data_IF_712887846638
#
_entry.id   IF_712887846638
#
_cell.length_a   1.000
_cell.length_b   1.000
_cell.length_c   1.000
_cell.angle_alpha   90.00
_cell.angle_beta   90.00
_cell.angle_gamma   90.00
#
_symmetry.space_group_name_H-M   'P 1'
#
loop_
_entity.id
_entity.type
_entity.pdbx_description
1 polymer ?
#
# COMPACT_ATOMS: atom_id res chain seq x y z
N UNK A 1 -3.19 -11.90 35.48
CA UNK A 1 -2.42 -12.72 33.82
C UNK A 1 -3.95 -13.28 33.08
N UNK A 2 -4.21 -12.05 32.38
CA UNK A 2 -5.74 -12.44 31.32
C UNK A 2 -4.91 -13.20 30.37
N UNK A 3 -5.48 -14.68 30.44
CA UNK A 3 -5.27 -15.09 28.55
C UNK A 3 -5.77 -14.66 27.61
N UNK A 4 -5.09 -13.98 26.69
CA UNK A 4 -5.90 -13.25 25.65
C UNK A 4 -6.16 -14.45 24.82
N UNK A 5 -7.33 -14.82 24.56
CA UNK A 5 -8.64 -15.22 24.31
C UNK A 5 -8.52 -15.19 22.69
N UNK A 6 -7.40 -15.86 22.12
CA UNK A 6 -7.64 -15.43 20.32
C UNK A 6 -8.09 -16.41 20.01
N UNK A 7 -8.98 -16.36 19.41
CA UNK A 7 -9.56 -16.81 18.46
C UNK A 7 -8.70 -17.01 17.11
N UNK A 8 -8.23 -19.11 17.62
CA UNK A 8 -7.93 -19.04 16.30
C UNK A 8 -8.03 -19.78 14.84
N UNK A 9 -9.16 -19.20 14.65
CA UNK A 9 -10.25 -19.45 13.53
C UNK A 9 -9.96 -18.30 12.70
N UNK A 10 -9.69 -17.04 12.97
CA UNK A 10 -9.95 -15.67 11.84
C UNK A 10 -8.47 -15.45 11.79
N UNK A 11 -7.77 -15.45 10.76
CA UNK A 11 -6.77 -14.63 10.73
C UNK A 11 -6.78 -13.77 9.72
N UNK A 12 -6.17 -12.31 9.79
CA UNK A 12 -6.07 -11.19 8.62
C UNK A 12 -4.76 -10.59 8.69
N UNK A 13 -4.57 -10.36 6.73
CA UNK A 13 -3.36 -10.13 6.67
C UNK A 13 -3.44 -8.91 5.93
N UNK A 14 -2.83 -8.01 5.84
CA UNK A 14 -2.73 -6.99 4.84
C UNK A 14 -1.17 -6.65 4.56
N UNK A 15 -1.11 -7.22 2.98
CA UNK A 15 0.14 -7.53 1.98
C UNK A 15 0.37 -6.67 0.72
N UNK A 16 1.66 -6.40 0.68
CA UNK A 16 2.12 -5.85 -0.79
C UNK A 16 1.37 -4.60 -1.33
N UNK A 17 1.87 -3.62 -0.64
CA UNK A 17 1.19 -2.18 -1.65
C UNK A 17 1.91 -1.70 -2.77
N UNK A 18 0.57 -1.90 -3.45
CA UNK A 18 1.02 -2.07 -5.09
C UNK A 18 0.54 -0.48 -5.59
N UNK A 19 1.74 0.33 -6.26
CA UNK A 19 1.51 1.24 -6.72
C UNK A 19 0.98 1.32 -8.02
N UNK A 20 -0.62 1.86 -8.14
CA UNK A 20 -0.85 1.96 -9.62
C UNK A 20 -1.68 3.78 -9.57
N UNK A 21 -1.36 4.25 -10.75
CA UNK A 21 -1.73 5.52 -10.92
C UNK A 21 -1.47 6.72 -9.96
N UNK A 22 -0.21 6.81 -8.89
CA UNK A 22 0.14 7.42 -7.87
C UNK A 22 -0.64 7.26 -6.97
N UNK A 23 -1.32 6.09 -6.77
CA UNK A 23 -2.02 5.34 -5.30
C UNK A 23 -1.34 3.87 -5.01
N UNK A 24 -0.97 4.24 -3.81
CA UNK A 24 -1.11 2.74 -3.34
C UNK A 24 -2.17 2.09 -3.01
N UNK A 25 -2.16 0.55 -3.39
CA UNK A 25 -3.08 -0.07 -2.78
C UNK A 25 -2.93 -1.52 -2.07
N UNK A 26 -3.40 -2.31 -1.04
CA UNK A 26 -3.19 -2.79 -0.15
C UNK A 26 -4.08 -3.96 -0.33
N UNK A 27 -3.10 -5.25 -0.68
CA UNK A 27 -3.82 -6.40 -0.79
C UNK A 27 -4.43 -7.31 0.92
N UNK A 28 -5.50 -7.31 1.30
CA UNK A 28 -6.83 -7.70 2.36
C UNK A 28 -6.68 -8.78 2.17
N UNK A 29 -6.19 -10.07 2.93
CA UNK A 29 -6.22 -10.72 2.97
C UNK A 29 -7.47 -11.63 4.53
N UNK A 30 -8.57 -11.88 4.66
CA UNK A 30 -8.53 -12.71 5.85
C UNK A 30 -9.18 -13.95 5.49
N UNK A 31 -8.22 -15.03 6.46
CA UNK A 31 -8.90 -16.35 6.08
C UNK A 31 -9.41 -17.47 7.50
N UNK A 32 -10.72 -17.91 7.19
CA UNK A 32 -11.35 -18.53 8.18
C UNK A 32 -11.33 -19.79 8.18
N UNK A 33 -10.83 -20.11 9.13
CA UNK A 33 -10.58 -21.91 10.01
C UNK A 33 -11.74 -22.06 10.60
N UNK A 34 -12.82 -21.84 11.05
CA UNK A 34 -13.97 -22.14 11.66
C UNK A 34 -14.73 -23.23 11.10
N UNK A 35 -14.51 -23.32 10.30
CA UNK A 35 -14.84 -25.01 10.10
C UNK A 35 -13.69 -25.92 9.92
N UNK A 36 -13.68 -27.16 10.46
CA UNK A 36 -12.44 -28.08 10.29
C UNK A 36 -12.01 -28.92 9.32
N UNK A 37 -12.98 -28.61 8.03
CA UNK A 37 -13.08 -29.03 6.92
C UNK A 37 -12.95 -28.12 5.84
N UNK A 38 -12.85 -26.50 6.62
CA UNK A 38 -12.97 -25.56 5.28
C UNK A 38 -12.32 -23.89 5.06
N UNK A 39 -11.37 -23.90 4.83
CA UNK A 39 -11.09 -22.68 5.05
C UNK A 39 -11.29 -21.66 4.17
N UNK A 40 -11.93 -20.93 4.18
CA UNK A 40 -12.13 -19.48 3.58
C UNK A 40 -11.17 -18.56 3.32
N UNK A 41 -10.67 -18.16 2.00
CA UNK A 41 -10.29 -16.91 2.19
C UNK A 41 -10.83 -15.99 1.19
N UNK A 42 -10.80 -14.87 1.99
CA UNK A 42 -11.38 -13.37 1.30
C UNK A 42 -10.00 -12.10 1.09
N UNK A 43 -9.82 -12.27 -0.50
CA UNK A 43 -8.74 -11.44 -0.78
C UNK A 43 -9.46 -10.02 -1.34
N UNK A 44 -9.24 -8.89 -1.06
CA UNK A 44 -9.41 -7.87 -1.33
C UNK A 44 -8.88 -6.94 -1.38
N UNK A 45 -8.30 -5.91 -2.82
CA UNK A 45 -7.50 -5.10 -3.48
C UNK A 45 -7.91 -3.62 -3.20
N UNK A 46 -7.45 -2.54 -2.19
CA UNK A 46 -8.17 -1.84 -1.82
C UNK A 46 -7.30 -0.21 -1.50
N UNK A 47 -8.05 0.78 -1.97
CA UNK A 47 -7.10 2.06 -1.54
C UNK A 47 -6.87 2.55 -0.28
N UNK A 48 -6.18 3.40 0.72
CA UNK A 48 -6.40 3.66 1.90
C UNK A 48 -7.68 4.58 2.50
N UNK A 49 -8.57 5.32 1.49
CA UNK A 49 -9.03 6.10 1.32
C UNK A 49 -10.47 5.05 1.66
N UNK A 50 -10.66 4.05 0.79
CA UNK A 50 -11.76 2.85 1.05
C UNK A 50 -11.70 2.09 2.34
N UNK A 51 -10.61 1.53 3.00
CA UNK A 51 -10.79 1.42 4.33
C UNK A 51 -11.11 2.76 5.34
N UNK A 52 -10.79 3.58 5.12
CA UNK A 52 -10.95 4.56 6.15
C UNK A 52 -12.45 4.38 6.39
N UNK A 53 -12.82 4.88 4.71
CA UNK A 53 -14.88 4.84 4.65
C UNK A 53 -14.98 3.21 5.58
N UNK A 54 -14.73 2.35 5.52
CA UNK A 54 -15.11 1.49 6.21
C UNK A 54 -14.64 1.16 7.74
N UNK A 55 -13.91 2.50 8.10
CA UNK A 55 -13.91 2.52 9.67
C UNK A 55 -14.64 3.18 10.10
N UNK A 56 -15.36 4.41 9.24
CA UNK A 56 -16.39 5.08 9.63
C UNK A 56 -17.58 4.54 9.77
N UNK A 57 -17.80 3.49 8.72
CA UNK A 57 -18.90 2.47 8.83
C UNK A 57 -18.69 1.65 10.26
N UNK A 58 -17.89 1.44 10.29
CA UNK A 58 -17.88 0.41 11.88
C UNK A 58 -18.09 1.00 12.92
N UNK A 59 -17.86 2.69 12.58
CA UNK A 59 -17.79 4.00 14.01
C UNK A 59 -19.26 3.73 14.49
N UNK A 60 -20.04 4.06 12.88
CA UNK A 60 -21.27 4.36 13.51
C UNK A 60 -22.40 3.01 13.55
N UNK A 61 -21.65 1.76 13.22
CA UNK A 61 -22.11 0.36 14.02
C UNK A 61 -22.03 0.14 15.35
N UNK A 62 -21.01 0.52 15.65
CA UNK A 62 -20.11 -0.10 17.20
C UNK A 62 -19.89 1.24 18.17
N UNK A 63 -19.95 2.61 17.60
CA UNK A 63 -19.53 3.41 18.99
C UNK A 63 -17.86 3.83 18.45
N UNK A 64 -17.45 4.83 18.39
CA UNK A 64 -16.70 5.49 18.23
C UNK A 64 -15.34 4.52 20.18
N UNK A 65 -15.31 4.65 20.55
CA UNK A 65 -14.96 4.48 21.84
C UNK A 65 -14.31 3.02 21.66
N UNK A 66 -15.33 2.09 21.03
CA UNK A 66 -14.95 0.38 20.83
C UNK A 66 -13.83 0.23 19.99
N UNK A 67 -13.31 1.21 19.05
CA UNK A 67 -12.88 0.90 17.77
C UNK A 67 -11.07 1.03 18.53
N UNK A 68 -10.36 0.37 17.62
CA UNK A 68 -8.89 0.38 17.88
C UNK A 68 -8.69 1.27 16.83
N UNK A 69 -7.50 2.82 17.26
CA UNK A 69 -6.77 3.76 16.40
C UNK A 69 -6.80 3.30 15.15
N UNK A 70 -7.59 3.82 14.24
CA UNK A 70 -7.12 4.22 12.58
C UNK A 70 -5.72 4.56 12.47
N UNK A 71 -5.32 4.50 11.30
CA UNK A 71 -3.74 5.01 11.10
C UNK A 71 -4.13 6.26 10.50
N UNK A 72 -3.06 7.44 10.70
CA UNK A 72 -3.55 8.76 10.43
C UNK A 72 -3.72 8.98 8.77
N UNK A 73 -4.10 9.97 8.18
CA UNK A 73 -4.01 10.68 6.72
C UNK A 73 -2.63 11.52 7.24
N UNK A 74 -2.14 10.93 6.19
CA UNK A 74 -0.87 12.41 5.72
C UNK A 74 -1.21 13.06 4.94
N UNK A 75 -0.91 14.60 4.95
CA UNK A 75 -1.29 15.70 4.46
C UNK A 75 -0.12 15.97 3.13
N UNK A 76 1.46 16.01 2.89
CA UNK A 76 2.20 15.55 2.23
C UNK A 76 2.84 14.39 1.92
N UNK A 77 3.64 14.08 0.39
CA UNK A 77 4.18 12.49 0.41
C UNK A 77 3.58 11.51 0.41
N UNK A 78 2.73 11.16 -0.15
CA UNK A 78 1.98 10.00 -0.31
C UNK A 78 2.47 8.89 -0.94
N UNK A 79 3.69 8.95 -1.82
CA UNK A 79 4.43 7.78 -2.70
C UNK A 79 5.50 7.65 -1.67
N UNK A 80 5.85 8.35 -0.41
CA UNK A 80 7.16 8.16 -0.07
C UNK A 80 7.22 6.63 1.26
N UNK A 81 7.99 5.58 0.43
CA UNK A 81 8.04 4.18 0.92
C UNK A 81 8.30 4.14 2.24
N UNK A 82 9.08 4.92 3.46
CA UNK A 82 8.86 4.85 4.75
C UNK A 82 7.87 5.24 5.13
N UNK A 83 6.85 5.98 4.70
CA UNK A 83 5.53 6.07 4.82
C UNK A 83 4.29 5.03 4.54
N UNK A 84 4.37 4.35 3.16
CA UNK A 84 3.65 3.09 3.08
C UNK A 84 4.44 2.00 3.88
N UNK A 85 5.41 1.67 4.36
CA UNK A 85 5.35 0.36 5.25
C UNK A 85 5.50 0.74 6.70
N UNK A 86 5.52 2.30 6.94
CA UNK A 86 4.64 2.43 8.40
C UNK A 86 3.07 2.18 8.41
N UNK A 87 2.78 2.52 7.24
CA UNK A 87 1.01 2.75 7.40
C UNK A 87 0.70 1.23 6.96
N UNK A 88 1.53 0.32 6.45
CA UNK A 88 0.95 -1.27 6.10
C UNK A 88 0.98 -1.75 6.92
N UNK A 89 2.02 -1.50 8.08
CA UNK A 89 2.07 -2.03 9.58
C UNK A 89 1.06 -1.61 10.35
N UNK A 90 0.60 -0.32 10.68
CA UNK A 90 -0.54 0.32 11.44
C UNK A 90 -1.99 -0.19 10.87
N UNK A 91 -2.44 -0.53 9.22
CA UNK A 91 -3.62 -1.26 9.05
C UNK A 91 -3.28 -2.91 9.29
N UNK A 92 -2.34 -3.68 9.07
CA UNK A 92 -2.04 -4.96 10.16
C UNK A 92 -2.31 -4.96 11.71
N UNK A 93 -1.83 -4.36 12.36
CA UNK A 93 -2.09 -3.83 13.69
C UNK A 93 -3.63 -3.75 14.04
N UNK A 94 -3.87 -2.60 13.20
CA UNK A 94 -5.53 -2.25 12.91
C UNK A 94 -6.69 -3.64 13.09
N UNK A 95 -6.10 -3.37 11.74
CA UNK A 95 -7.02 -5.26 11.55
C UNK A 95 -6.92 -5.90 12.69
N UNK A 96 -6.16 -7.02 13.18
CA UNK A 96 -5.31 -7.91 13.90
C UNK A 96 -6.36 -7.23 15.54
N UNK A 97 -6.22 -6.22 16.10
CA UNK A 97 -6.71 -5.85 17.00
C UNK A 97 -8.39 -5.74 16.89
N UNK A 98 -8.78 -5.24 15.73
CA UNK A 98 -10.13 -5.11 15.95
C UNK A 98 -10.79 -6.96 15.70
N UNK A 99 -10.16 -7.54 15.09
CA UNK A 99 -10.69 -9.50 15.34
C UNK A 99 -10.78 -10.06 16.43
N UNK A 100 -9.53 -9.79 16.55
CA UNK A 100 -8.96 -10.07 18.67
C UNK A 100 -10.25 -9.56 19.35
N UNK A 101 -10.47 -8.19 19.44
CA UNK A 101 -11.20 -7.95 20.29
C UNK A 101 -12.83 -8.46 19.99
N UNK A 102 -13.36 -8.74 18.67
CA UNK A 102 -14.93 -8.62 18.35
C UNK A 102 -14.77 -10.37 17.87
N UNK A 103 -13.45 -11.17 18.21
CA UNK A 103 -13.67 -12.75 17.63
C UNK A 103 -14.69 -13.59 17.55
N UNK A 104 -15.31 -12.93 18.64
CA UNK A 104 -16.61 -14.25 18.82
C UNK A 104 -17.94 -14.07 17.94
N UNK A 105 -17.72 -12.85 17.43
CA UNK A 105 -19.82 -12.66 16.40
C UNK A 105 -18.85 -11.84 15.55
N UNK A 106 -18.39 -12.68 14.17
CA UNK A 106 -18.48 -11.44 13.34
C UNK A 106 -19.76 -10.70 12.37
N UNK A 107 -20.69 -11.36 13.20
CA UNK A 107 -21.89 -10.59 12.49
C UNK A 107 -22.08 -9.04 13.09
N UNK A 108 -21.14 -9.34 14.31
CA UNK A 108 -21.06 -7.36 14.35
C UNK A 108 -20.35 -6.92 13.77
N UNK A 109 -19.32 -6.99 12.83
CA UNK A 109 -18.45 -7.02 12.11
C UNK A 109 -19.22 -6.71 10.64
N UNK A 110 -20.39 -6.63 10.64
CA UNK A 110 -21.41 -6.44 9.77
C UNK A 110 -20.49 -5.84 8.42
N UNK A 111 -20.21 -4.18 8.20
CA UNK A 111 -19.72 -3.69 7.26
C UNK A 111 -18.61 -4.50 7.22
N UNK A 112 -17.78 -5.53 7.74
CA UNK A 112 -16.08 -5.73 7.23
C UNK A 112 -16.59 -7.05 6.74
N UNK A 113 -17.73 -7.88 6.94
CA UNK A 113 -18.20 -8.90 6.58
C UNK A 113 -19.27 -8.30 5.16
N UNK A 114 -19.82 -7.53 4.68
CA UNK A 114 -20.03 -6.73 3.68
C UNK A 114 -18.40 -6.38 2.68
N UNK A 115 -17.86 -5.49 3.00
CA UNK A 115 -16.95 -5.10 2.35
C UNK A 115 -15.69 -6.86 1.91
N UNK A 116 -15.56 -7.40 2.62
CA UNK A 116 -15.45 -8.56 2.41
C UNK A 116 -15.42 -9.50 0.80
N UNK A 117 -17.19 -9.38 1.07
CA UNK A 117 -17.96 -10.12 0.31
C UNK A 117 -18.65 -9.42 -1.11
N UNK A 118 -18.72 -8.07 -0.90
CA UNK A 118 -19.25 -7.39 -1.61
C UNK A 118 -18.78 -7.39 -3.30
N UNK A 119 -17.35 -7.40 -3.56
CA UNK A 119 -16.26 -7.56 -4.80
C UNK A 119 -16.13 -9.03 -5.07
N UNK A 120 -16.65 -9.87 -4.48
CA UNK A 120 -16.75 -11.19 -5.34
C UNK A 120 -17.61 -11.49 -6.16
N UNK A 121 -18.76 -10.49 -6.48
CA UNK A 121 -20.10 -10.95 -7.28
C UNK A 121 -19.30 -9.92 -8.16
N UNK A 122 -18.84 -10.06 -9.76
CA UNK A 122 -19.04 -9.70 -10.96
C UNK A 122 -17.46 -9.14 -11.36
N UNK A 123 -16.68 -9.68 -11.79
CA UNK A 123 -16.10 -9.49 -12.56
C UNK A 123 -15.79 -10.46 -14.33
N UNK A 124 -17.35 -10.09 -14.54
CA UNK A 124 -18.01 -10.64 -15.72
C UNK A 124 -17.20 -9.20 -16.85
N UNK A 125 -16.44 -9.71 -17.50
CA UNK A 125 -15.77 -8.59 -18.44
C UNK A 125 -16.78 -8.39 -19.29
N UNK A 126 -16.96 -6.86 -19.83
CA UNK A 126 -18.05 -6.36 -20.64
C UNK A 126 -17.21 -7.20 -21.77
N UNK A 127 -18.43 -8.21 -22.55
CA UNK A 127 -18.22 -8.46 -24.06
C UNK A 127 -18.52 -7.28 -24.38
N UNK A 128 -17.37 -7.24 -25.44
CA UNK A 128 -17.51 -5.69 -25.99
C UNK A 128 -18.82 -5.99 -26.96
N UNK A 129 -19.54 -4.47 -26.96
CA UNK A 129 -20.82 -4.20 -28.18
C UNK A 129 -20.93 -2.85 -27.75
N UNK A 130 -19.98 -2.56 -28.70
CA UNK A 130 -20.56 -1.35 -29.91
C UNK A 130 -20.67 0.05 -29.38
N UNK A 131 -19.26 0.67 -30.07
CA UNK A 131 -19.46 2.40 -30.70
C UNK A 131 -20.94 2.84 -30.85
N UNK A 132 -21.42 3.51 -30.30
CA UNK A 132 -22.12 5.25 -30.48
C UNK A 132 -22.39 6.16 -29.69
N UNK A 133 -21.49 7.07 -30.63
CA UNK A 133 -21.75 8.85 -30.26
C UNK A 133 -22.23 9.26 -28.91
N UNK A 134 -20.65 10.29 -28.43
CA UNK A 134 -21.26 11.27 -27.59
C UNK A 134 -22.43 12.36 -28.62
N UNK A 135 -22.67 13.00 -27.61
CA UNK A 135 -22.95 14.12 -27.06
C UNK A 135 -22.43 15.36 -26.45
N UNK A 136 -21.53 16.19 -27.05
CA UNK A 136 -21.06 17.51 -26.40
C UNK A 136 -22.44 17.59 -25.79
N UNK A 137 -21.88 18.48 -24.22
CA UNK A 137 -22.68 19.37 -23.91
C UNK A 137 -21.51 20.43 -23.06
N UNK A 138 -22.31 21.28 -23.13
CA UNK A 138 -20.99 22.58 -22.77
C UNK A 138 -21.55 22.84 -21.32
N UNK A 139 -20.22 23.01 -20.49
CA UNK A 139 -20.40 23.75 -19.75
C UNK A 139 -18.96 24.29 -19.15
N UNK A 140 -19.10 25.57 -19.55
CA UNK A 140 -17.71 26.81 -18.97
C UNK A 140 -19.15 27.67 -18.55
N UNK A 141 -18.70 27.90 -17.40
CA UNK A 141 -18.82 28.91 -16.37
C UNK A 141 -19.03 28.43 -15.09
N UNK A 142 -17.81 28.39 -14.38
CA UNK A 142 -17.73 29.16 -12.94
C UNK A 142 -16.23 28.87 -12.45
N UNK A 143 -15.50 29.79 -12.72
CA UNK A 143 -14.33 30.43 -11.82
C UNK A 143 -14.13 31.86 -11.28
N UNK A 144 -14.97 32.20 -10.72
CA UNK A 144 -14.50 33.72 -10.78
C UNK A 144 -15.07 33.87 -9.01
N UNK A 145 -15.31 33.50 -8.12
CA UNK A 145 -15.51 33.77 -6.71
C UNK A 145 -14.48 33.78 -5.29
N UNK A 146 -13.53 33.27 -5.60
CA UNK A 146 -12.47 32.55 -5.00
C UNK A 146 -11.31 33.51 -4.56
N UNK A 147 -11.43 35.11 -5.11
CA UNK A 147 -10.20 36.40 -5.25
C UNK A 147 -10.90 37.41 -4.40
N UNK A 148 -11.96 37.08 -3.92
CA UNK A 148 -12.37 38.88 -2.58
C UNK A 148 -12.11 37.99 -1.06
N UNK A 149 -12.14 36.94 -0.80
CA UNK A 149 -11.59 36.82 0.54
C UNK A 149 -10.54 37.12 0.80
N UNK A 150 -9.24 36.62 0.43
CA UNK A 150 -7.97 36.76 0.66
C UNK A 150 -7.52 38.71 0.66
N UNK A 151 -8.61 39.58 0.43
CA UNK A 151 -8.10 41.31 0.67
C UNK A 151 -8.71 41.96 2.20
N UNK A 152 -9.91 41.63 2.40
CA UNK A 152 -10.03 41.58 3.59
C UNK A 152 -9.09 41.58 5.10
N UNK A 153 -8.63 39.81 5.26
CA UNK A 153 -7.85 39.44 6.01
C UNK A 153 -6.49 40.71 6.15
N UNK A 154 -6.15 41.14 4.78
CA UNK A 154 -5.03 42.05 5.47
C UNK A 154 -5.04 43.42 5.96
N UNK A 155 -6.20 43.55 5.99
CA UNK A 155 -6.63 45.22 6.70
C UNK A 155 -6.94 45.20 7.92
N UNK A 156 -7.45 43.88 8.75
CA UNK A 156 -7.64 44.04 10.02
C UNK A 156 -5.90 43.56 10.99
N UNK A 157 -5.18 43.19 10.41
CA UNK A 157 -3.78 43.19 10.75
C UNK A 157 -3.53 44.37 11.30
N UNK A 158 -3.65 45.82 10.69
CA UNK A 158 -2.83 47.06 10.76
C UNK A 158 -3.60 47.74 11.47
N UNK A 159 -4.67 47.50 12.17
CA UNK A 159 -5.52 48.49 13.02
C UNK A 159 -5.32 47.96 14.15
N UNK A 160 -4.56 46.93 14.68
CA UNK A 160 -3.84 46.46 16.24
C UNK A 160 -2.48 46.98 16.45
N UNK A 161 -1.50 47.98 15.80
CA UNK A 161 -0.22 48.36 15.89
C UNK A 161 -0.61 49.65 16.47
N UNK A 162 -1.55 50.04 16.63
CA UNK A 162 -1.41 52.28 17.59
C UNK A 162 -1.99 52.25 18.75
N UNK A 163 -2.55 51.73 19.16
CA UNK A 163 -3.20 51.58 20.65
C UNK A 163 -2.13 51.00 22.13
N UNK A 164 -0.99 51.39 22.05
CA UNK A 164 -0.24 51.36 23.06
C UNK A 164 0.32 52.70 23.57
N UNK A 165 0.00 53.29 24.29
CA UNK A 165 0.63 54.50 25.02
C UNK A 165 -0.08 55.41 25.57
N UNK A 166 -0.54 55.09 27.18
CA UNK A 166 -0.64 56.07 28.25
C UNK A 166 -2.29 55.53 28.92
N UNK A 167 -2.33 55.12 29.96
CA UNK A 167 -2.67 55.42 31.01
C UNK A 167 -1.91 54.60 32.32
N UNK A 168 -1.61 55.69 32.97
CA UNK A 168 -1.04 55.38 34.48
C UNK A 168 -2.37 54.90 35.88
N UNK A 169 -1.78 53.44 36.62
CA UNK A 169 -2.35 53.41 37.39
C UNK A 169 -3.03 53.55 38.28
N UNK A 170 -3.82 52.03 38.54
CA UNK A 170 -4.42 51.10 39.74
C UNK A 170 -4.42 49.75 39.78
N UNK A 171 -4.62 49.74 41.40
CA UNK A 171 -4.20 48.04 41.59
C UNK A 171 -5.51 46.61 40.93
N UNK A 172 -5.63 46.01 40.86
CA UNK A 172 -6.11 44.47 41.28
C UNK A 172 -6.72 43.70 40.30
N UNK A 173 -6.32 42.77 39.24
CA UNK A 173 -7.27 41.23 39.66
C UNK A 173 -6.22 40.79 38.13
N UNK A 174 -5.34 39.28 38.24
CA UNK A 174 -4.11 38.59 37.48
C UNK A 174 -5.40 38.20 36.43
N UNK A 175 -4.76 38.68 34.94
CA UNK A 175 -5.28 38.95 33.96
C UNK A 175 -4.68 37.66 32.93
N UNK A 176 -5.54 37.18 31.95
CA UNK A 176 -5.16 36.12 31.33
C UNK A 176 -4.26 36.01 30.80
N UNK A 177 -3.49 36.81 30.82
CA UNK A 177 -1.91 37.01 30.10
C UNK A 177 -1.06 35.95 30.88
N UNK A 178 -1.00 35.24 31.96
CA UNK A 178 -0.16 35.03 33.22
C UNK A 178 -0.86 33.45 33.26
N UNK A 179 -2.00 33.26 32.46
CA UNK A 179 -2.28 31.51 32.35
C UNK A 179 -1.95 31.30 31.33
N UNK A 180 -1.70 31.99 30.06
CA UNK A 180 -1.09 31.78 28.84
C UNK A 180 0.45 31.56 28.95
N UNK A 181 0.95 32.46 29.84
CA UNK A 181 2.60 32.01 29.94
C UNK A 181 2.53 30.65 30.45
N UNK A 182 2.06 30.20 31.65
CA UNK A 182 2.18 28.98 32.57
C UNK A 182 1.86 28.23 31.48
N UNK A 183 1.30 27.89 30.46
CA UNK A 183 0.91 26.97 29.32
C UNK A 183 2.24 27.06 28.82
N UNK A 184 2.69 28.05 28.37
CA UNK A 184 4.27 28.16 27.15
C UNK A 184 4.66 27.65 28.30
N UNK A 185 5.24 27.80 29.82
CA UNK A 185 6.33 27.36 30.19
C UNK A 185 5.92 25.35 30.39
N UNK A 186 4.65 25.18 30.89
CA UNK A 186 4.33 24.32 30.77
C UNK A 186 4.96 23.12 29.54
N UNK A 187 4.83 23.86 28.60
CA UNK A 187 5.01 23.17 26.99
C UNK A 187 6.03 23.14 27.10
N UNK A 188 7.23 24.00 27.10
CA UNK A 188 8.35 23.92 27.18
C UNK A 188 8.96 23.54 28.48
N UNK A 189 8.41 22.85 29.18
CA UNK A 189 9.55 21.81 30.82
C UNK A 189 9.13 20.61 30.27
N UNK A 190 7.59 20.31 29.30
CA UNK A 190 7.12 18.79 28.97
C UNK A 190 7.98 18.39 27.65
N UNK A 191 8.58 19.49 26.73
CA UNK A 191 9.01 19.42 25.62
C UNK A 191 10.38 19.21 26.22
N UNK A 192 10.58 18.08 26.25
CA UNK A 192 12.37 17.92 26.52
C UNK A 192 12.00 17.22 25.54
N UNK A 193 13.72 17.96 24.80
CA UNK A 193 14.45 18.01 24.06
C UNK A 193 14.51 16.87 22.53
N UNK A 194 13.23 17.42 22.00
CA UNK A 194 13.78 16.81 20.40
C UNK A 194 14.27 17.46 19.81
N UNK A 195 15.22 18.76 20.03
CA UNK A 195 16.34 19.52 18.97
C UNK A 195 17.13 18.55 19.54
N UNK A 196 17.62 18.09 20.80
CA UNK A 196 18.92 17.38 21.02
C UNK A 196 19.22 15.72 20.25
N UNK A 197 17.64 15.56 19.49
CA UNK A 197 17.95 14.34 19.21
C UNK A 197 17.54 14.15 17.65
N UNK A 198 18.33 15.82 17.36
CA UNK A 198 18.81 15.78 15.63
C UNK A 198 20.28 16.55 15.80
N UNK A 199 20.94 15.85 16.28
CA UNK A 199 22.55 15.81 16.15
C UNK A 199 22.13 15.35 15.06
N UNK A 200 23.25 15.32 13.98
CA UNK A 200 23.47 14.54 13.36
C UNK A 200 24.50 13.40 13.60
N UNK A 201 24.08 12.28 13.82
CA UNK A 201 25.46 11.33 13.89
C UNK A 201 26.56 12.03 14.12
N UNK A 202 27.29 12.00 14.81
CA UNK A 202 28.85 12.33 14.83
C UNK A 202 29.88 11.68 13.20
N UNK A 203 30.49 12.65 12.44
CA UNK A 203 30.55 11.84 11.45
C UNK A 203 30.99 10.84 10.84
N UNK A 204 32.05 10.61 11.74
CA UNK A 204 32.94 9.15 11.78
C UNK A 204 31.56 7.90 11.93
N UNK A 205 30.89 7.81 12.41
CA UNK A 205 29.44 7.41 12.09
C UNK A 205 28.96 6.75 11.17
N UNK A 206 29.00 7.97 10.12
CA UNK A 206 28.33 8.03 8.82
C UNK A 206 29.87 7.59 7.97
N UNK A 207 30.80 7.65 8.02
CA UNK A 207 31.95 6.80 7.56
C UNK A 207 32.50 5.44 7.28
N UNK A 208 32.07 5.01 8.88
CA UNK A 208 31.88 3.53 9.26
C UNK A 208 30.35 2.64 9.03
N UNK A 209 29.42 3.37 8.28
CA UNK A 209 28.62 2.25 7.79
C UNK A 209 28.53 2.73 6.34
N UNK A 210 29.05 3.70 5.63
CA UNK A 210 29.26 4.02 4.28
C UNK A 210 30.44 2.56 3.96
N UNK A 211 31.23 2.71 4.62
CA UNK A 211 32.58 1.48 4.54
C UNK A 211 31.81 0.08 4.75
N UNK A 212 31.00 -0.43 5.45
CA UNK A 212 30.26 -1.44 5.67
C UNK A 212 29.30 -1.91 4.38
N UNK A 213 29.04 -0.65 4.20
CA UNK A 213 27.83 -0.87 3.12
C UNK A 213 28.52 -1.15 1.64
N UNK A 214 29.78 -0.64 1.58
CA UNK A 214 30.33 -0.57 0.36
C UNK A 214 30.81 -2.08 0.44
N UNK A 215 31.57 -2.51 1.73
CA UNK A 215 31.89 -4.15 1.77
C UNK A 215 30.97 -5.26 1.41
N UNK A 216 29.36 -5.18 2.02
CA UNK A 216 28.26 -5.68 1.46
C UNK A 216 28.16 -5.46 0.14
N UNK A 217 28.09 -4.50 -0.39
CA UNK A 217 27.72 -4.25 -2.14
C UNK A 217 28.91 -5.40 -2.65
N UNK A 218 30.42 -5.31 -2.87
CA UNK A 218 31.52 -5.91 -3.26
C UNK A 218 31.73 -7.37 -3.04
N UNK A 219 31.24 -7.85 -1.96
CA UNK A 219 31.10 -9.48 -1.55
C UNK A 219 29.91 -9.75 -2.23
N UNK A 220 28.70 -9.67 -2.74
CA UNK A 220 27.43 -9.61 -3.68
C UNK A 220 28.11 -9.70 -4.64
N UNK A 221 28.64 -8.88 -5.19
CA UNK A 221 28.92 -8.52 -6.75
C UNK A 221 29.92 -9.71 -6.93
N UNK A 222 30.98 -10.32 -6.34
CA UNK A 222 31.81 -11.39 -5.89
C UNK A 222 30.69 -12.89 -6.20
N UNK A 223 30.38 -12.86 -5.60
CA UNK A 223 29.53 -14.26 -5.19
C UNK A 223 28.33 -14.39 -6.75
N UNK A 224 27.84 -13.31 -6.89
CA UNK A 224 27.43 -13.20 -8.26
C UNK A 224 28.06 -13.57 -9.31
N UNK A 225 29.35 -12.94 -9.49
CA UNK A 225 30.11 -13.28 -10.73
C UNK A 225 30.55 -15.08 -10.31
N UNK A 226 31.06 -15.82 -9.23
CA UNK A 226 31.16 -17.14 -9.27
C UNK A 226 30.06 -17.84 -9.73
N UNK A 227 29.36 -17.84 -9.63
CA UNK A 227 27.72 -18.45 -10.08
C UNK A 227 27.28 -18.31 -11.50
N UNK A 228 27.50 -17.48 -12.16
CA UNK A 228 27.80 -17.03 -13.89
C UNK A 228 29.08 -16.58 -14.41
N UNK A 229 29.48 -18.04 -14.47
CA UNK A 229 30.69 -18.54 -15.29
C UNK A 229 29.84 -18.94 -16.90
N UNK A 230 29.77 -17.55 -17.63
CA UNK A 230 29.53 -17.61 -19.08
C UNK A 230 30.42 -17.98 -19.58
N UNK A 231 30.42 -19.40 -20.34
CA UNK A 231 31.04 -20.33 -21.21
C UNK A 231 31.94 -18.99 -22.26
N UNK A 232 33.43 -19.01 -21.93
CA UNK A 232 34.29 -18.25 -23.45
C UNK A 232 34.14 -18.87 -24.62
N UNK A 233 32.90 -18.24 -25.69
CA UNK A 233 32.76 -19.09 -27.03
C UNK A 233 34.26 -18.51 -27.52
N UNK A 234 35.32 -19.17 -27.50
CA UNK A 234 36.24 -19.15 -28.73
C UNK A 234 35.84 -18.57 -30.08
N UNK A 235 36.01 -17.19 -30.25
CA UNK A 235 36.10 -16.75 -31.42
C UNK A 235 37.35 -17.48 -32.64
N UNK A 236 36.44 -18.37 -33.34
CA UNK A 236 37.82 -18.48 -34.30
C UNK A 236 37.92 -17.34 -35.20
N UNK A 237 38.96 -16.80 -35.72
CA UNK A 237 39.20 -16.19 -36.48
C UNK A 237 39.15 -16.52 -37.92
N UNK A 238 37.53 -15.86 -38.43
CA UNK A 238 37.61 -16.14 -40.09
C UNK A 238 38.15 -14.90 -40.78
N UNK A 239 39.14 -14.89 -41.04
CA UNK A 239 40.06 -14.28 -41.84
C UNK A 239 39.41 -14.77 -43.60
N UNK A 240 39.26 -14.20 -44.32
CA UNK A 240 39.56 -14.35 -46.43
C UNK A 240 38.40 -14.99 -46.66
N UNK A 241 37.67 -13.88 -47.76
CA UNK A 241 37.30 -14.57 -48.99
C UNK A 241 36.17 -14.44 -49.43
N UNK A 242 35.57 -12.91 -50.03
CA UNK A 242 34.66 -13.21 -51.41
C UNK A 242 34.45 -14.43 -52.06
N UNK A 243 33.21 -14.81 -51.75
CA UNK A 243 32.35 -15.25 -53.40
C UNK A 243 30.91 -16.16 -52.48
N UNK A 244 30.04 -15.58 -53.20
CA UNK A 244 28.50 -15.54 -53.04
C UNK A 244 28.19 -17.02 -53.47
N UNK A 245 28.21 -18.39 -52.70
CA UNK A 245 27.38 -19.17 -52.80
C UNK A 245 26.20 -19.61 -51.73
N UNK A 246 25.60 -19.60 -52.12
CA UNK A 246 23.88 -19.57 -51.33
C UNK A 246 24.08 -21.00 -50.77
N UNK A 247 24.76 -21.37 -49.30
CA UNK A 247 25.28 -22.37 -48.54
C UNK A 247 23.93 -22.54 -48.09
N UNK A 248 23.47 -23.64 -48.55
CA UNK A 248 22.08 -24.55 -47.70
C UNK A 248 22.96 -24.75 -46.25
N UNK A 249 22.23 -24.19 -45.12
CA UNK A 249 22.71 -24.80 -43.46
C UNK A 249 22.44 -25.73 -43.72
N UNK A 250 22.96 -27.36 -43.34
CA UNK A 250 22.25 -28.67 -43.02
C UNK A 250 22.13 -28.74 -41.71
N UNK A 251 21.15 -27.73 -41.08
CA UNK A 251 21.22 -27.83 -40.11
C UNK A 251 19.36 -27.05 -39.80
N UNK A 252 18.47 -27.03 -40.53
CA UNK A 252 17.00 -26.68 -41.29
C UNK A 252 16.20 -27.94 -40.67
N UNK A 253 17.00 -29.38 -40.21
CA UNK A 253 15.80 -30.21 -40.07
C UNK A 253 16.30 -29.84 -38.42
N UNK A 254 17.09 -29.94 -37.67
CA UNK A 254 17.05 -30.34 -35.87
C UNK A 254 16.64 -28.75 -35.82
N UNK A 255 16.41 -27.64 -35.98
CA UNK A 255 15.88 -26.37 -35.85
C UNK A 255 14.27 -26.26 -36.25
N UNK A 256 13.95 -26.80 -37.24
CA UNK A 256 12.41 -27.17 -37.62
C UNK A 256 12.07 -28.17 -36.39
N UNK A 257 12.63 -29.42 -36.09
CA UNK A 257 12.36 -29.99 -34.97
C UNK A 257 12.34 -29.69 -33.20
N UNK A 258 13.23 -28.64 -33.31
CA UNK A 258 12.92 -27.66 -32.19
C UNK A 258 11.99 -26.91 -32.10
N UNK A 259 11.49 -25.81 -32.96
CA UNK A 259 10.49 -25.06 -33.34
C UNK A 259 8.98 -26.26 -33.41
N UNK A 260 9.07 -27.24 -33.67
CA UNK A 260 7.61 -28.54 -33.71
C UNK A 260 7.75 -28.65 -32.70
N UNK A 261 8.89 -29.40 -31.20
CA UNK A 261 8.88 -29.48 -30.38
C UNK A 261 8.23 -27.93 -29.37
N UNK A 262 8.66 -27.17 -29.62
CA UNK A 262 8.38 -26.01 -28.91
C UNK A 262 6.91 -25.49 -29.14
N UNK A 263 6.24 -25.30 -30.44
CA UNK A 263 5.11 -25.51 -30.84
C UNK A 263 4.32 -27.13 -30.04
N UNK A 264 4.70 -28.14 -30.12
CA UNK A 264 3.54 -29.01 -29.13
C UNK A 264 3.92 -28.85 -27.66
N UNK A 265 4.71 -28.11 -27.41
CA UNK A 265 5.00 -27.56 -25.70
C UNK A 265 4.28 -26.84 -25.13
N UNK A 266 3.87 -25.61 -26.22
CA UNK A 266 3.12 -24.56 -26.32
C UNK A 266 1.47 -24.60 -26.09
N UNK A 267 1.14 -25.69 -27.06
CA UNK A 267 -0.25 -26.47 -26.90
C UNK A 267 -0.50 -27.52 -25.57
N UNK A 268 1.00 -28.09 -25.38
CA UNK A 268 0.50 -29.09 -24.63
C UNK A 268 0.12 -28.16 -23.45
N UNK A 269 0.80 -27.21 -22.93
CA UNK A 269 1.16 -26.12 -21.71
C UNK A 269 -0.52 -25.75 -21.69
N UNK A 270 -1.22 -25.05 -23.32
CA UNK A 270 -2.43 -24.65 -23.55
C UNK A 270 -3.64 -25.33 -22.75
N UNK A 271 -3.41 -26.50 -23.54
CA UNK A 271 -4.47 -27.70 -22.97
C UNK A 271 -4.04 -28.13 -21.54
N UNK A 272 -2.93 -28.01 -20.61
CA UNK A 272 -3.24 -28.31 -19.23
C UNK A 272 -3.40 -27.06 -18.61
N UNK A 273 -3.69 -25.62 -19.11
CA UNK A 273 -4.38 -24.67 -18.42
C UNK A 273 -5.75 -24.39 -18.73
N UNK A 274 -5.90 -25.07 -19.74
CA UNK A 274 -7.48 -25.26 -19.59
C UNK A 274 -8.22 -26.28 -18.76
N UNK A 275 -8.23 -25.85 -18.01
CA UNK A 275 -9.40 -25.89 -16.71
C UNK A 275 -10.20 -26.51 -17.45
N UNK A 276 -11.23 -27.23 -17.08
CA UNK A 276 -12.56 -27.47 -17.57
C UNK A 276 -13.19 -25.95 -16.87
N UNK A 277 -13.59 -25.94 -18.12
CA UNK A 277 -14.71 -24.30 -17.94
C UNK A 277 -15.85 -24.76 -17.73
N UNK A 278 -15.97 -25.60 -16.41
CA UNK A 278 -17.33 -25.90 -15.88
C UNK A 278 -17.55 -24.07 -16.12
N UNK A 279 -18.81 -23.71 -16.67
CA UNK A 279 -19.96 -22.98 -16.26
C UNK A 279 -19.85 -22.79 -14.28
N UNK A 280 -19.08 -21.85 -14.02
CA UNK A 280 -19.65 -21.44 -12.60
C UNK A 280 -18.99 -19.54 -12.35
N UNK A 281 -20.23 -19.51 -11.67
CA UNK A 281 -20.56 -18.28 -11.18
C UNK A 281 -19.26 -17.99 -10.03
N UNK A 282 -19.08 -16.91 -9.91
CA UNK A 282 -18.26 -16.02 -8.56
C UNK A 282 -17.59 -17.23 -8.16
N UNK A 283 -16.00 -17.48 -7.87
CA UNK A 283 -15.48 -18.17 -6.90
C UNK A 283 -15.43 -17.99 -5.87
N UNK A 284 -15.90 -18.48 -4.69
CA UNK A 284 -15.25 -18.80 -3.63
C UNK A 284 -14.14 -20.00 -3.92
N UNK A 285 -12.99 -19.43 -3.55
CA UNK A 285 -12.15 -20.35 -3.56
C UNK A 285 -12.28 -21.24 -2.29
N UNK A 286 -13.59 -22.39 -1.88
CA UNK A 286 -13.18 -23.20 -1.20
C UNK A 286 -12.62 -24.19 -1.32
N UNK A 287 -11.38 -24.06 -0.25
CA UNK A 287 -10.58 -25.23 -0.43
C UNK A 287 -11.23 -26.03 0.60
N UNK A 288 -11.89 -27.60 0.17
CA UNK A 288 -12.42 -28.79 0.84
C UNK A 288 -11.19 -29.42 0.68
N UNK A 289 -10.67 -29.74 1.96
CA UNK A 289 -9.30 -30.51 2.01
C UNK A 289 -9.77 -32.00 3.05
N UNK A 290 -10.27 -33.62 2.25
CA UNK A 290 -10.11 -34.91 2.79
C UNK A 290 -9.49 -35.02 3.45
N UNK A 291 -9.35 -35.14 4.89
CA UNK A 291 -8.93 -35.97 5.69
C UNK A 291 -8.76 -37.13 5.27
N UNK A 292 -7.77 -38.11 4.74
CA UNK A 292 -7.61 -39.55 5.06
C UNK A 292 -7.48 -40.01 6.39
N UNK A 293 -8.57 -41.02 6.75
CA UNK A 293 -9.00 -41.63 8.11
C UNK A 293 -8.02 -42.87 7.77
#
# INVERSE_FOLDING_TARGET
MDQQNQNPNLQIEVRDPQLAQGVHFYNIKLTDKGNQDMIVVYTQKQRYKVLRELHKELQQSLGDDKLPNFPKKRWFGTTDQQFVSQRLKELQYYFHTLLNQYSIDLQQLAPLKKFLITKAKKTEQPKGKTSEQSPQSQDQKNNQQQNQNNQQQQQQQQQQKEEVQKVKKSPTKPEPQQKMQKILDQINQNFVNLVDNFSPPPEHYSIKKRADYDKLRYEYKNELSAVYQIPKIQQQQSNNLENEEILSFPGGEAQQELIEKMDNLAVQIEKALQLPQTKADSTQIVYKFKSQQ
#
